data_IF_041073963003
#
_entry.id   IF_041073963003
#
_cell.length_a   1.000
_cell.length_b   1.000
_cell.length_c   1.000
_cell.angle_alpha   90.00
_cell.angle_beta   90.00
_cell.angle_gamma   90.00
#
_symmetry.space_group_name_H-M   'P 1'
#
loop_
_entity.id
_entity.type
_entity.pdbx_description
1 polymer ?
#
# COMPACT_ATOMS: atom_id res chain seq x y z
N UNK A 1 -6.06 8.66 -4.63
CA UNK A 1 -5.68 7.94 -3.53
C UNK A 1 -4.09 7.57 -3.67
N UNK A 2 -3.28 7.92 -2.28
CA UNK A 2 -2.11 7.85 -2.13
C UNK A 2 -1.78 6.12 -1.57
N UNK A 3 -0.76 5.65 -1.73
CA UNK A 3 -0.60 4.26 -1.78
C UNK A 3 -0.31 4.40 0.34
N UNK A 4 -0.15 5.13 1.36
CA UNK A 4 -0.87 5.14 2.71
C UNK A 4 -2.28 5.13 3.05
N UNK A 5 -2.85 5.66 2.26
CA UNK A 5 -4.58 5.55 2.23
C UNK A 5 -4.84 4.06 1.85
N UNK A 6 -4.42 3.70 0.98
CA UNK A 6 -4.92 2.13 0.54
C UNK A 6 -4.35 0.99 1.63
N UNK A 7 -2.94 0.91 2.08
CA UNK A 7 -2.87 0.38 3.19
C UNK A 7 -3.40 0.53 4.29
N UNK A 8 -4.15 1.97 4.73
CA UNK A 8 -4.68 2.37 5.67
C UNK A 8 -6.44 1.65 5.92
N UNK A 9 -6.59 1.51 4.34
CA UNK A 9 -8.31 1.01 3.61
C UNK A 9 -7.65 -0.65 3.79
N UNK A 10 -7.00 -0.77 3.44
CA UNK A 10 -6.72 -2.76 4.10
C UNK A 10 -6.54 -3.21 5.61
N UNK A 11 -5.68 -2.26 6.57
CA UNK A 11 -5.91 -2.53 7.53
C UNK A 11 -6.96 -2.38 8.43
N UNK A 12 -7.83 -1.43 7.51
CA UNK A 12 -9.52 -1.44 8.39
C UNK A 12 -10.27 -2.56 7.89
N UNK A 13 -9.74 -3.35 7.26
CA UNK A 13 -10.36 -4.39 7.04
C UNK A 13 -10.10 -5.72 7.96
N UNK A 14 -8.86 -5.41 9.16
CA UNK A 14 -8.72 -6.06 10.01
C UNK A 14 -7.51 -7.14 9.39
N UNK A 15 -7.08 -6.34 8.52
CA UNK A 15 -5.37 -6.97 8.00
C UNK A 15 -3.87 -6.37 8.29
N UNK A 16 -2.97 -6.97 9.75
CA UNK A 16 -1.89 -5.97 10.29
C UNK A 16 -1.06 -6.02 9.14
N UNK A 17 0.26 -5.30 9.31
CA UNK A 17 1.19 -4.62 8.50
C UNK A 17 2.08 -5.68 7.74
N UNK A 18 2.22 -6.87 8.88
CA UNK A 18 2.92 -7.85 8.67
C UNK A 18 2.20 -8.54 7.82
N UNK A 19 0.81 -9.33 7.97
CA UNK A 19 -0.25 -9.75 7.20
C UNK A 19 0.26 -9.33 5.71
N UNK A 20 -0.20 -8.44 5.51
CA UNK A 20 0.16 -7.21 4.22
C UNK A 20 1.07 -8.01 3.70
N UNK A 21 2.37 -7.56 4.16
CA UNK A 21 3.63 -7.51 3.63
C UNK A 21 4.24 -9.18 3.54
N UNK A 22 3.69 -10.15 4.19
CA UNK A 22 3.81 -11.67 4.13
C UNK A 22 3.27 -11.80 2.69
N UNK A 23 2.12 -11.42 2.25
CA UNK A 23 1.20 -11.73 1.36
C UNK A 23 1.94 -10.61 -0.02
N UNK A 24 2.40 -9.50 0.28
CA UNK A 24 2.69 -9.05 -1.01
C UNK A 24 4.59 -9.63 -1.04
N UNK A 25 4.81 -10.27 -0.43
CA UNK A 25 6.04 -11.08 -0.91
C UNK A 25 7.53 -9.58 -0.16
N UNK A 26 7.12 -9.05 0.56
CA UNK A 26 7.98 -7.86 0.96
C UNK A 26 8.36 -7.88 2.77
N UNK A 27 9.34 -7.25 3.47
CA UNK A 27 9.35 -6.68 4.27
C UNK A 27 8.40 -5.80 4.90
N UNK A 28 8.33 -6.33 6.89
CA UNK A 28 6.94 -5.67 7.16
C UNK A 28 7.42 -3.90 7.45
N UNK A 29 8.86 -3.78 7.08
CA UNK A 29 9.38 -2.26 7.12
C UNK A 29 9.12 -1.76 5.74
N UNK A 30 8.97 -2.53 4.59
CA UNK A 30 9.11 -1.40 3.39
C UNK A 30 6.75 -0.87 3.44
N UNK A 31 6.30 -2.46 4.12
CA UNK A 31 4.47 -2.15 3.93
C UNK A 31 4.63 -0.78 5.58
N UNK A 32 5.04 -0.37 6.14
CA UNK A 32 5.41 0.41 7.36
C UNK A 32 5.92 1.85 6.94
N UNK A 33 6.84 1.82 5.89
CA UNK A 33 7.29 2.73 4.61
C UNK A 33 6.28 3.43 3.79
N UNK A 34 6.07 2.45 3.30
CA UNK A 34 4.13 2.62 2.07
C UNK A 34 3.21 3.36 3.29
N UNK A 35 2.90 2.93 4.34
CA UNK A 35 1.97 3.13 5.39
C UNK A 35 1.92 5.08 5.98
N UNK A 36 3.31 4.95 6.34
CA UNK A 36 3.98 6.30 6.54
C UNK A 36 4.11 7.31 5.39
N UNK A 37 3.93 6.67 4.59
CA UNK A 37 4.34 7.43 2.89
C UNK A 37 5.32 8.25 2.85
N UNK A 38 6.82 7.19 3.62
CA UNK A 38 8.21 7.64 3.63
C UNK A 38 8.56 6.85 1.88
N UNK A 39 8.04 5.83 1.40
CA UNK A 39 8.02 5.61 0.43
C UNK A 39 6.58 6.03 -0.42
N UNK A 40 7.02 6.49 -1.06
CA UNK A 40 5.90 6.97 -2.10
C UNK A 40 5.51 6.43 -3.47
N UNK A 41 6.21 5.34 -3.74
CA UNK A 41 6.52 4.55 -5.48
C UNK A 41 7.18 3.44 -4.42
N UNK A 42 5.94 2.64 -4.22
CA UNK A 42 6.60 0.45 -4.60
C UNK A 42 6.91 0.48 -5.67
N UNK A 43 7.59 -0.34 -6.01
CA UNK A 43 8.11 -1.12 -7.21
C UNK A 43 7.32 -1.73 -8.12
N UNK A 44 6.64 -1.15 -9.33
CA UNK A 44 6.09 -1.49 -10.48
C UNK A 44 4.83 -3.21 -9.81
N UNK A 45 5.90 -4.07 -9.30
CA UNK A 45 5.54 -5.31 -9.05
C UNK A 45 5.01 -5.27 -7.94
N UNK A 46 5.65 -4.80 -6.43
CA UNK A 46 4.86 -4.58 -4.86
C UNK A 46 3.54 -4.15 -4.95
N UNK A 47 3.71 -2.71 -6.21
CA UNK A 47 2.38 -2.66 -6.52
C UNK A 47 1.32 -3.26 -6.89
N UNK A 48 1.41 -3.86 -8.04
CA UNK A 48 0.31 -5.04 -8.59
C UNK A 48 0.03 -5.79 -7.02
N UNK A 49 1.26 -6.39 -6.22
CA UNK A 49 0.60 -7.05 -5.16
C UNK A 49 -0.13 -6.60 -4.56
N UNK A 50 -0.15 -5.07 -3.77
CA UNK A 50 -0.75 -4.76 -3.05
C UNK A 50 -1.71 -4.96 -3.38
N UNK A 51 -1.98 -4.15 -5.06
CA UNK A 51 -3.64 -4.13 -5.39
C UNK A 51 -4.55 -5.37 -5.29
N UNK A 52 -3.78 -6.43 -5.60
CA UNK A 52 -4.35 -7.94 -5.11
C UNK A 52 -4.79 -8.38 -4.06
N UNK A 53 -3.80 -7.93 -3.05
CA UNK A 53 -4.26 -8.04 -1.66
C UNK A 53 -5.05 -7.44 -1.21
N UNK A 54 -5.14 -6.20 -1.53
CA UNK A 54 -6.47 -5.22 -1.49
C UNK A 54 -8.02 -5.60 -1.51
N UNK A 55 -7.52 -6.15 -2.56
CA UNK A 55 -9.05 -6.79 -3.52
C UNK A 55 -9.45 -7.83 -2.60
N UNK A 56 -8.43 -8.79 -1.98
CA UNK A 56 -8.97 -9.86 -1.33
C UNK A 56 -9.43 -9.10 0.23
N UNK A 57 -9.15 -8.15 0.79
CA UNK A 57 -9.52 -7.41 1.33
C UNK A 57 -11.16 -6.86 1.76
N UNK A 58 -11.42 -6.63 0.32
CA UNK A 58 -12.73 -5.94 -0.74
C UNK A 58 -12.22 -4.37 -0.33
N UNK A 59 -11.23 -4.51 -0.37
CA UNK A 59 -10.75 -2.89 -0.64
C UNK A 59 -10.64 -2.72 -2.36
N UNK A 60 -12.04 -1.63 -2.69
CA UNK A 60 -11.98 -0.85 -4.23
C UNK A 60 -10.78 -0.14 -4.46
N UNK A 61 -9.75 -1.02 -5.64
CA UNK A 61 -8.90 -0.81 -6.53
C UNK A 61 -8.69 0.49 -6.94
N UNK A 62 -8.02 1.02 -6.71
CA UNK A 62 -8.40 2.83 -7.53
C UNK A 62 -7.77 2.56 -8.91
N UNK A 63 -8.65 2.86 -10.11
CA UNK A 63 -7.99 3.30 -11.27
C UNK A 63 -6.66 3.79 -11.70
N UNK A 64 -6.03 4.52 -10.50
CA UNK A 64 -4.95 5.46 -10.21
C UNK A 64 -4.67 5.80 -9.31
N UNK A 65 -3.92 4.85 -8.68
CA UNK A 65 -2.99 5.69 -7.27
C UNK A 65 -1.71 6.46 -7.83
N UNK A 66 -2.34 7.65 -7.35
CA UNK A 66 -1.10 8.57 -7.55
C UNK A 66 0.24 8.49 -6.42
N UNK A 67 1.43 8.62 -7.01
CA UNK A 67 1.96 8.71 -5.71
C UNK A 67 2.34 10.12 -5.50
N UNK A 68 2.73 10.61 -4.02
CA UNK A 68 1.99 12.09 -3.48
C UNK A 68 3.38 13.15 -4.18
N UNK A 69 3.01 14.00 -4.89
CA UNK A 69 3.53 14.67 -5.47
C UNK A 69 4.51 15.98 -4.63
N UNK A 70 5.66 15.97 -4.79
CA UNK A 70 6.33 16.99 -3.93
C UNK A 70 6.47 18.44 -4.04
N UNK A 71 5.56 18.46 -2.22
CA UNK A 71 5.66 19.88 -2.21
C UNK A 71 7.00 20.05 -1.69
N UNK A 72 7.25 20.97 -2.31
CA UNK A 72 8.96 21.70 -2.43
C UNK A 72 8.38 22.88 -1.53
N UNK A 73 8.52 23.33 -0.69
CA UNK A 73 8.93 24.48 0.04
C UNK A 73 9.99 24.84 1.43
#
# INVERSE_FOLDING_TARGET
MQWKDYIAAIAEKGASQSQIAKQAGCGQATISDLASGKTREPRHSLGEVLLRVGRRYGVKTPKTIKPSETTEA
#
